data_IF_786417083612
#
_entry.id   IF_786417083612
#
_cell.length_a   1.000
_cell.length_b   1.000
_cell.length_c   1.000
_cell.angle_alpha   90.00
_cell.angle_beta   90.00
_cell.angle_gamma   90.00
#
_symmetry.space_group_name_H-M   'P 1'
#
loop_
_entity.id
_entity.type
_entity.pdbx_description
1 polymer ?
#
# COMPACT_ATOMS: atom_id res chain seq x y z
N UNK A 1 8.03 2.61 -22.68
CA UNK A 1 8.12 2.25 -21.13
C UNK A 1 9.29 2.69 -20.58
N UNK A 2 9.73 3.56 -19.98
CA UNK A 2 10.24 4.10 -19.17
C UNK A 2 11.34 3.45 -18.49
N UNK A 3 11.29 1.63 -18.42
CA UNK A 3 12.21 0.79 -17.05
C UNK A 3 12.53 1.63 -16.60
N UNK A 4 11.87 1.91 -15.49
CA UNK A 4 12.08 2.69 -14.63
C UNK A 4 12.23 1.89 -12.74
N UNK A 5 11.99 0.67 -13.48
CA UNK A 5 12.31 -0.59 -12.20
C UNK A 5 12.78 -1.83 -13.11
N UNK A 6 13.49 -1.44 -13.82
CA UNK A 6 14.10 -2.66 -14.37
C UNK A 6 15.13 -3.66 -13.48
N UNK A 7 14.58 -4.97 -13.50
CA UNK A 7 15.20 -5.84 -13.78
C UNK A 7 15.40 -5.60 -11.57
N UNK A 8 14.47 -4.96 -11.04
CA UNK A 8 14.12 -5.15 -9.65
C UNK A 8 12.95 -6.22 -9.41
N UNK A 9 13.44 -6.24 -8.26
CA UNK A 9 12.17 -7.29 -7.60
C UNK A 9 11.23 -6.38 -6.65
N UNK A 10 9.92 -6.31 -6.92
CA UNK A 10 9.21 -5.84 -6.22
C UNK A 10 7.87 -6.55 -5.68
N UNK A 11 7.84 -6.42 -4.49
CA UNK A 11 6.81 -7.03 -3.41
C UNK A 11 5.77 -6.35 -3.29
N UNK A 12 4.36 -6.55 -3.51
CA UNK A 12 3.34 -5.87 -3.27
C UNK A 12 2.52 -6.48 -2.24
N UNK A 13 1.84 -6.43 -1.29
CA UNK A 13 0.91 -6.60 -0.37
C UNK A 13 -0.34 -6.01 -0.46
N UNK A 14 -1.23 -6.96 -0.97
CA UNK A 14 -2.35 -6.48 -1.26
C UNK A 14 -2.60 -6.48 -3.04
N UNK A 15 -1.56 -6.91 -3.24
CA UNK A 15 -1.33 -6.39 -4.59
C UNK A 15 -1.96 -6.73 -5.90
N UNK A 16 -2.78 -7.75 -5.41
CA UNK A 16 -4.47 -7.95 -6.36
C UNK A 16 -5.64 -7.36 -7.17
N UNK A 17 -5.92 -6.51 -6.40
CA UNK A 17 -6.75 -5.55 -7.00
C UNK A 17 -6.65 -4.23 -6.25
N UNK A 18 -7.76 -3.25 -6.79
CA UNK A 18 -7.61 -1.51 -6.51
C UNK A 18 -6.22 -0.72 -7.17
N UNK A 19 -6.10 -0.42 -6.16
CA UNK A 19 -4.32 0.73 -5.92
C UNK A 19 -3.77 -0.05 -6.06
N UNK A 20 -3.64 -1.56 -5.45
CA UNK A 20 -2.48 -2.46 -4.92
C UNK A 20 -2.34 -3.18 -6.96
N UNK A 21 -3.30 -3.36 -7.43
CA UNK A 21 -3.04 -4.01 -8.62
C UNK A 21 -3.09 -2.97 -9.68
N UNK A 22 -3.56 -1.79 -10.03
CA UNK A 22 -2.45 -0.65 -10.46
C UNK A 22 -1.70 -0.10 -10.48
N UNK A 23 -0.78 -0.19 -9.32
CA UNK A 23 0.83 -0.91 -9.23
C UNK A 23 1.17 -2.05 -9.76
N UNK A 24 1.26 -3.37 -9.37
CA UNK A 24 1.44 -4.72 -9.76
C UNK A 24 1.49 -4.26 -11.21
N UNK A 25 0.81 -3.70 -11.96
CA UNK A 25 0.45 -3.52 -13.65
C UNK A 25 1.81 -2.68 -14.38
N UNK A 26 1.36 -1.61 -13.26
CA UNK A 26 2.80 -0.44 -13.58
C UNK A 26 3.74 -0.74 -13.49
N UNK A 27 4.16 -1.70 -12.00
CA UNK A 27 5.69 -2.02 -11.79
C UNK A 27 6.33 -2.95 -12.65
N UNK A 28 5.46 -3.79 -13.10
CA UNK A 28 6.02 -4.73 -14.55
C UNK A 28 5.87 -3.74 -15.50
N UNK A 29 4.96 -2.94 -15.96
CA UNK A 29 5.28 -2.05 -17.14
C UNK A 29 6.44 -1.59 -16.89
N UNK A 30 6.92 -1.30 -16.26
CA UNK A 30 7.85 -0.56 -15.75
C UNK A 30 9.91 -1.31 -15.46
N UNK A 31 9.30 -2.69 -16.02
CA UNK A 31 10.15 -3.52 -16.06
C UNK A 31 10.67 -4.69 -14.68
N UNK A 32 9.98 -4.32 -13.64
CA UNK A 32 9.89 -5.10 -12.64
C UNK A 32 9.81 -6.36 -12.39
N UNK A 33 10.01 -6.89 -12.19
CA UNK A 33 9.63 -8.78 -11.63
C UNK A 33 8.85 -8.38 -10.40
N UNK A 34 7.29 -8.51 -10.71
CA UNK A 34 6.25 -8.53 -9.30
C UNK A 34 6.35 -9.72 -8.74
N UNK A 35 5.99 -9.63 -7.54
CA UNK A 35 5.27 -10.35 -6.30
C UNK A 35 4.08 -10.05 -5.78
N UNK A 36 2.97 -10.54 -5.83
CA UNK A 36 1.99 -10.28 -5.31
C UNK A 36 2.08 -11.16 -3.84
N UNK A 37 1.73 -10.24 -3.30
CA UNK A 37 1.02 -11.38 -1.85
C UNK A 37 0.17 -10.59 -1.15
N UNK A 38 -1.60 -11.74 -1.60
CA UNK A 38 -2.62 -11.22 -1.14
C UNK A 38 -3.11 -12.69 -0.66
N UNK A 39 -4.19 -12.27 -0.04
CA UNK A 39 -5.02 -13.35 1.01
C UNK A 39 -6.21 -14.24 -0.18
N UNK A 40 -6.51 -13.25 -1.50
CA UNK A 40 -7.27 -13.79 -2.59
C UNK A 40 -6.55 -13.78 -3.36
N UNK A 41 -6.17 -15.24 -3.67
CA UNK A 41 -5.41 -16.13 -4.62
C UNK A 41 -5.31 -16.01 -6.27
N UNK A 42 -7.10 -16.32 -6.19
CA UNK A 42 -8.02 -16.26 -7.43
C UNK A 42 -7.98 -14.73 -8.37
N UNK A 43 -7.60 -13.73 -7.57
CA UNK A 43 -7.55 -12.06 -7.89
C UNK A 43 -6.07 -12.09 -8.53
N UNK A 44 -5.19 -12.26 -7.20
CA UNK A 44 -3.85 -12.28 -7.55
C UNK A 44 -2.94 -12.98 -8.78
N UNK A 45 -3.65 -14.20 -8.78
CA UNK A 45 -3.42 -14.95 -10.26
C UNK A 45 -4.46 -14.26 -11.60
N UNK A 46 -5.29 -13.63 -11.63
CA UNK A 46 -5.74 -13.05 -12.66
C UNK A 46 -5.22 -12.13 -12.95
N UNK A 47 -4.68 -10.83 -11.98
CA UNK A 47 -3.37 -9.96 -12.12
C UNK A 47 -2.46 -10.37 -12.66
N UNK A 48 -1.87 -11.31 -12.17
CA UNK A 48 -0.82 -11.88 -12.70
C UNK A 48 -0.71 -12.34 -14.09
N UNK A 49 -2.21 -12.65 -14.32
CA UNK A 49 -2.16 -13.36 -15.81
C UNK A 49 -2.22 -12.11 -17.08
N UNK A 50 -2.81 -10.92 -16.29
CA UNK A 50 -3.00 -10.19 -16.85
C UNK A 50 -1.70 -9.42 -17.24
N UNK A 51 -0.61 -9.40 -16.62
CA UNK A 51 0.69 -9.06 -16.66
C UNK A 51 1.90 -9.80 -17.42
N UNK A 52 1.55 -10.77 -17.70
CA UNK A 52 2.11 -11.69 -18.22
C UNK A 52 1.65 -11.34 -19.87
N UNK A 53 0.51 -11.82 -19.82
CA UNK A 53 -0.62 -11.65 -20.89
C UNK A 53 0.03 -9.76 -22.11
N UNK A 54 0.56 -8.74 -21.10
CA UNK A 54 1.11 -7.32 -21.58
C UNK A 54 2.74 -7.80 -21.61
N UNK A 55 3.27 -8.85 -21.22
CA UNK A 55 4.14 -9.06 -21.38
C UNK A 55 5.55 -8.73 -20.28
N UNK A 56 4.88 -8.31 -19.00
CA UNK A 56 5.26 -8.47 -17.65
C UNK A 56 5.81 -9.57 -17.05
N UNK A 57 6.70 -9.27 -15.85
CA UNK A 57 7.05 -10.51 -15.29
C UNK A 57 6.77 -10.40 -13.93
N UNK A 58 5.34 -11.44 -13.13
CA UNK A 58 4.64 -11.23 -12.22
C UNK A 58 4.70 -12.69 -11.62
N UNK A 59 4.79 -13.14 -9.99
CA UNK A 59 4.14 -14.68 -9.74
C UNK A 59 3.27 -13.65 -8.21
N UNK A 60 2.60 -14.66 -8.06
CA UNK A 60 1.57 -14.52 -6.53
C UNK A 60 1.95 -15.77 -5.84
N UNK A 61 1.36 -14.92 -4.30
CA UNK A 61 1.46 -16.24 -3.09
C UNK A 61 0.41 -15.33 -2.51
N UNK A 62 -0.37 -16.77 -1.80
CA UNK A 62 -1.68 -16.28 -1.25
C UNK A 62 -1.09 -16.61 0.36
N UNK A 63 -1.08 -15.45 0.73
CA UNK A 63 -1.13 -15.06 2.13
C UNK A 63 -2.05 -14.11 3.06
N UNK A 64 -2.33 -14.45 4.48
CA UNK A 64 -2.83 -13.07 5.13
C UNK A 64 -1.32 -12.68 5.78
N UNK A 65 -1.38 -11.07 5.24
CA UNK A 65 -0.29 -10.35 5.83
C UNK A 65 -0.19 -10.36 6.96
N UNK A 66 -1.37 -10.23 8.22
CA UNK A 66 -1.09 -9.51 9.57
C UNK A 66 -0.71 -11.32 10.07
N UNK A 67 -0.27 -12.79 9.05
CA UNK A 67 0.49 -13.97 10.02
C UNK A 67 1.84 -13.61 9.75
N UNK A 68 2.53 -13.92 11.16
CA UNK A 68 3.51 -13.93 10.60
C UNK A 68 4.41 -14.88 9.64
N UNK A 69 3.94 -16.13 10.29
CA UNK A 69 4.63 -17.57 9.43
C UNK A 69 3.92 -17.37 7.92
N UNK A 70 2.79 -16.66 7.49
CA UNK A 70 2.50 -16.70 6.73
C UNK A 70 3.29 -15.88 5.62
N UNK A 71 3.53 -14.61 5.91
CA UNK A 71 4.95 -13.72 5.46
C UNK A 71 6.07 -14.46 5.28
N UNK A 72 6.70 -14.89 6.40
CA UNK A 72 7.85 -15.22 6.36
C UNK A 72 8.09 -16.35 5.31
N UNK A 73 7.06 -17.27 4.89
CA UNK A 73 6.93 -18.22 3.91
C UNK A 73 6.44 -17.59 2.60
N UNK A 74 5.95 -16.73 2.67
CA UNK A 74 5.77 -16.18 0.99
C UNK A 74 6.73 -15.33 0.52
N UNK A 75 7.72 -14.37 2.01
CA UNK A 75 8.71 -13.92 1.15
C UNK A 75 10.12 -15.00 1.20
N UNK A 76 10.30 -15.75 2.18
CA UNK A 76 10.76 -16.64 1.56
C UNK A 76 10.76 -17.38 0.15
N UNK A 77 9.50 -17.86 -0.44
CA UNK A 77 9.13 -18.02 -1.68
C UNK A 77 9.80 -17.37 -2.66
N UNK A 78 9.38 -15.89 -2.75
CA UNK A 78 9.84 -14.98 -3.76
C UNK A 78 11.39 -15.05 -3.75
N UNK A 79 12.14 -14.98 -2.56
CA UNK A 79 13.51 -14.67 -3.06
C UNK A 79 13.97 -16.36 -3.56
N UNK A 80 13.44 -17.47 -3.29
CA UNK A 80 13.63 -18.15 -3.91
C UNK A 80 13.39 -18.17 -5.77
N UNK A 81 12.25 -17.48 -5.76
CA UNK A 81 12.01 -17.53 -6.95
C UNK A 81 12.68 -16.40 -8.11
N UNK A 82 13.18 -15.48 -7.20
CA UNK A 82 13.79 -14.20 -7.73
C UNK A 82 14.54 -13.08 -7.63
N UNK A 83 15.13 -14.04 -6.21
CA UNK A 83 16.29 -13.54 -5.52
C UNK A 83 16.49 -12.24 -4.93
N UNK A 84 17.25 -11.55 -5.25
CA UNK A 84 17.13 -9.90 -4.29
C UNK A 84 15.65 -9.76 -4.44
N UNK A 85 15.65 -8.86 -3.27
CA UNK A 85 14.42 -7.99 -3.00
C UNK A 85 14.65 -6.63 -3.43
N UNK A 86 14.18 -5.94 -3.95
CA UNK A 86 14.38 -3.98 -4.25
C UNK A 86 13.33 -3.08 -3.64
N UNK A 87 12.10 -3.46 -3.64
CA UNK A 87 11.20 -2.75 -3.67
C UNK A 87 9.82 -3.71 -2.48
N UNK A 88 9.88 -2.64 -1.55
CA UNK A 88 8.42 -3.18 -1.00
C UNK A 88 7.59 -1.81 -0.66
N UNK A 89 6.27 -2.58 -1.29
CA UNK A 89 5.27 -2.09 -1.48
C UNK A 89 3.86 -2.84 -0.36
N UNK A 90 4.10 -1.88 0.75
CA UNK A 90 3.02 -1.96 2.08
C UNK A 90 1.99 -1.47 1.62
N UNK A 91 0.99 -2.52 0.76
CA UNK A 91 -0.41 -1.28 0.38
C UNK A 91 -1.61 -2.08 1.14
N UNK A 92 -1.65 -3.94 1.29
CA UNK A 92 -2.67 -4.51 1.78
C UNK A 92 -3.32 -3.76 3.44
N UNK A 93 -4.15 -3.53 3.43
CA UNK A 93 -5.17 -2.93 4.08
C UNK A 93 -7.06 -2.94 4.40
N UNK A 94 -7.55 -2.49 5.11
CA UNK A 94 -8.71 -3.03 5.23
C UNK A 94 -9.33 -1.15 5.84
N UNK A 95 -10.52 -1.11 6.51
CA UNK A 95 -11.03 -0.19 7.05
C UNK A 95 -12.81 -0.25 8.22
N UNK A 96 -12.81 -0.25 9.38
CA UNK A 96 -14.16 -0.16 9.56
C UNK A 96 -14.44 1.31 10.21
N UNK A 97 -15.67 0.83 9.65
CA UNK A 97 -16.81 2.40 9.43
C UNK A 97 -17.70 2.36 10.55
N UNK A 98 -17.86 3.20 11.87
CA UNK A 98 -18.78 3.00 12.82
C UNK A 98 -18.76 4.01 13.99
N UNK A 99 -19.76 4.02 14.26
CA UNK A 99 -19.72 5.00 15.68
C UNK A 99 -19.14 4.58 16.32
N UNK A 100 -17.67 5.39 17.05
CA UNK A 100 -16.87 5.26 18.19
C UNK A 100 -17.44 4.24 19.38
N UNK A 101 -18.32 4.68 19.59
CA UNK A 101 -18.94 3.42 21.10
C UNK A 101 -19.70 2.35 20.75
N UNK A 102 -19.61 2.09 19.22
CA UNK A 102 -20.20 1.03 19.09
C UNK A 102 -19.08 0.21 18.50
N UNK A 103 -17.89 0.37 18.64
CA UNK A 103 -16.69 -0.49 18.16
C UNK A 103 -16.31 -0.85 19.22
N UNK A 104 -15.92 -2.16 18.79
CA UNK A 104 -15.52 -3.38 19.84
C UNK A 104 -13.66 -3.57 19.97
N UNK A 105 -13.21 -3.96 20.85
CA UNK A 105 -11.89 -4.16 21.08
C UNK A 105 -11.02 -5.48 19.98
N UNK A 106 -12.19 -6.51 19.62
CA UNK A 106 -12.04 -7.04 18.58
C UNK A 106 -11.61 -6.37 16.82
N UNK A 107 -12.71 -5.63 17.05
CA UNK A 107 -12.51 -4.41 15.40
C UNK A 107 -10.92 -3.94 15.61
N UNK A 108 -10.97 -3.39 16.92
CA UNK A 108 -9.81 -2.43 17.35
C UNK A 108 -8.19 -3.51 16.94
N UNK A 109 -8.58 -4.83 17.42
CA UNK A 109 -6.87 -5.65 17.15
C UNK A 109 -6.82 -6.04 16.19
N UNK A 110 -8.46 -6.56 15.07
CA UNK A 110 -8.28 -6.86 13.78
C UNK A 110 -7.79 -5.50 13.06
N UNK A 111 -7.99 -4.04 13.33
CA UNK A 111 -7.79 -3.59 12.10
C UNK A 111 -6.39 -3.03 12.17
N UNK A 112 -5.59 -3.13 13.26
CA UNK A 112 -4.23 -3.07 13.71
C UNK A 112 -4.17 -4.60 13.16
N UNK A 113 -4.05 -5.36 13.37
CA UNK A 113 -3.85 -6.65 12.84
C UNK A 113 -3.19 -6.48 11.06
N UNK A 114 -4.15 -5.92 10.64
CA UNK A 114 -4.76 -5.95 9.31
C UNK A 114 -3.88 -5.22 8.63
N UNK A 115 -3.64 -3.44 9.09
CA UNK A 115 -3.16 -2.00 8.43
C UNK A 115 -1.62 -1.98 9.34
N UNK A 116 -1.45 -2.20 10.23
CA UNK A 116 -0.35 -2.16 11.52
C UNK A 116 0.91 -3.23 11.28
N UNK A 117 0.45 -4.23 12.02
CA UNK A 117 0.89 -5.34 12.28
C UNK A 117 1.65 -5.76 11.15
N UNK A 118 0.59 -5.96 10.04
CA UNK A 118 1.04 -6.30 8.48
C UNK A 118 2.32 -5.80 8.30
N UNK A 119 2.02 -4.71 8.10
CA UNK A 119 3.22 -3.44 7.63
C UNK A 119 4.76 -3.48 8.07
N UNK A 120 4.88 -4.39 9.50
CA UNK A 120 5.56 -4.59 10.25
C UNK A 120 6.28 -6.01 9.97
N UNK A 121 5.42 -6.66 9.98
CA UNK A 121 6.06 -7.97 9.32
C UNK A 121 6.59 -8.40 8.19
N UNK A 122 5.63 -8.08 7.01
CA UNK A 122 6.46 -7.27 5.85
C UNK A 122 7.57 -6.94 6.08
N UNK A 123 7.76 -5.64 6.38
CA UNK A 123 9.11 -4.93 6.64
C UNK A 123 9.81 -6.09 7.34
N UNK A 124 9.76 -6.49 8.64
CA UNK A 124 10.65 -7.29 9.27
C UNK A 124 11.62 -8.37 8.58
N UNK A 125 10.33 -8.88 7.28
CA UNK A 125 11.06 -10.04 6.44
C UNK A 125 11.91 -9.98 5.30
N UNK A 126 11.39 -8.73 5.11
CA UNK A 126 12.20 -8.07 4.04
C UNK A 126 13.18 -7.25 3.91
N UNK A 127 13.50 -6.51 4.87
CA UNK A 127 14.48 -5.42 5.31
C UNK A 127 15.83 -6.35 5.07
N UNK A 128 16.29 -7.78 5.69
CA UNK A 128 17.59 -8.23 5.70
C UNK A 128 18.04 -8.21 4.42
N UNK A 129 16.90 -8.72 3.83
CA UNK A 129 17.05 -9.39 2.25
C UNK A 129 17.79 -8.03 1.28
N UNK A 130 17.10 -7.16 1.50
CA UNK A 130 17.21 -5.64 0.73
C UNK A 130 18.68 -5.12 1.20
N UNK A 131 19.15 -4.71 2.36
CA UNK A 131 20.71 -4.62 2.75
C UNK A 131 21.54 -5.71 1.98
N UNK A 132 21.14 -7.01 2.40
CA UNK A 132 22.16 -8.10 1.78
C UNK A 132 22.29 -7.81 0.03
N UNK A 133 20.92 -7.23 -0.48
CA UNK A 133 21.16 -6.46 -2.19
C UNK A 133 21.71 -4.93 -1.90
N UNK A 134 22.11 -4.62 -0.99
CA UNK A 134 22.87 -2.84 -0.82
C UNK A 134 21.92 -2.39 -1.03
N UNK A 135 20.53 -2.32 -0.65
CA UNK A 135 19.25 -0.97 -0.32
C UNK A 135 18.63 -1.58 -1.34
N UNK A 136 17.37 -0.86 -0.56
CA UNK A 136 16.23 -1.05 -1.31
C UNK A 136 14.98 0.26 -1.41
N UNK A 137 14.07 0.46 -1.72
CA UNK A 137 12.29 1.27 -1.46
C UNK A 137 11.76 0.37 -0.81
N UNK A 138 11.14 1.37 0.48
CA UNK A 138 9.61 0.63 0.76
C UNK A 138 9.01 1.96 1.01
N UNK A 139 7.60 1.64 0.41
CA UNK A 139 6.40 2.66 0.00
C UNK A 139 5.47 1.78 1.14
N UNK A 140 4.70 2.77 2.02
CA UNK A 140 3.91 2.15 2.75
C UNK A 140 2.39 3.06 2.63
N UNK A 141 1.39 2.01 2.32
CA UNK A 141 -0.09 3.15 1.61
C UNK A 141 -0.82 3.71 3.13
N UNK A 142 -0.54 4.57 3.30
CA UNK A 142 -1.35 5.68 4.49
C UNK A 142 -2.48 6.33 4.24
N UNK A 143 -3.04 7.46 4.33
CA UNK A 143 -4.17 7.63 3.94
C UNK A 143 -4.13 9.82 4.09
N UNK A 144 -5.08 10.16 3.81
CA UNK A 144 -5.48 11.72 3.96
C UNK A 144 -6.00 11.32 5.79
N UNK A 145 -6.69 10.07 6.12
CA UNK A 145 -6.87 9.91 7.18
C UNK A 145 -5.57 10.00 8.68
N UNK A 146 -4.96 9.65 8.25
CA UNK A 146 -3.91 10.53 9.26
C UNK A 146 -3.46 11.57 9.46
N UNK A 147 -3.89 12.03 8.86
CA UNK A 147 -4.18 14.27 9.46
C UNK A 147 -5.36 14.97 9.57
N UNK A 148 -6.32 14.31 8.22
CA UNK A 148 -7.52 14.88 8.48
C UNK A 148 -8.78 13.85 8.94
N UNK A 149 -8.82 13.83 10.23
CA UNK A 149 -9.87 12.33 10.73
C UNK A 149 -11.15 12.83 9.61
N UNK A 150 -11.93 11.80 9.52
CA UNK A 150 -13.21 11.46 9.12
C UNK A 150 -14.42 10.81 9.89
N UNK A 151 -15.16 11.59 10.51
CA UNK A 151 -16.46 11.08 10.86
C UNK A 151 -16.43 9.50 11.26
N UNK A 152 -16.91 8.78 11.89
CA UNK A 152 -17.27 7.20 12.49
C UNK A 152 -15.96 6.47 11.78
N UNK A 153 -14.68 6.75 11.71
CA UNK A 153 -13.63 6.60 11.46
C UNK A 153 -12.39 6.06 12.20
N UNK A 154 -12.47 6.47 13.27
CA UNK A 154 -11.33 6.38 14.58
C UNK A 154 -10.49 5.22 14.76
N UNK A 155 -11.13 3.95 14.44
CA UNK A 155 -10.49 2.93 14.15
C UNK A 155 -9.25 2.90 13.19
N UNK A 156 -9.52 3.47 11.54
CA UNK A 156 -9.10 3.43 11.01
C UNK A 156 -7.74 4.18 10.88
N UNK A 157 -8.49 6.08 11.12
CA UNK A 157 -7.59 7.08 11.22
C UNK A 157 -6.04 6.73 12.13
N UNK A 158 -6.66 5.80 13.24
CA UNK A 158 -5.75 5.91 14.35
C UNK A 158 -4.17 5.07 13.57
N UNK A 159 -5.09 3.42 13.25
CA UNK A 159 -4.06 2.88 11.85
C UNK A 159 -3.38 3.80 10.94
N UNK A 160 -3.52 4.72 10.43
CA UNK A 160 -3.32 5.16 9.27
C UNK A 160 -1.99 6.52 9.84
N UNK A 161 -2.64 6.87 10.66
CA UNK A 161 -1.11 7.44 11.95
C UNK A 161 -0.43 6.40 12.02
N UNK A 162 -0.80 5.38 12.60
CA UNK A 162 0.71 4.58 12.82
C UNK A 162 1.40 4.33 11.55
N UNK A 163 0.82 4.24 10.65
CA UNK A 163 1.58 3.94 9.31
C UNK A 163 2.34 5.60 8.44
N UNK A 164 2.03 6.25 8.87
CA UNK A 164 3.01 7.66 9.06
C UNK A 164 4.10 7.31 10.01
N UNK A 165 4.11 7.36 11.27
CA UNK A 165 5.15 7.29 12.32
C UNK A 165 5.81 6.19 11.30
N UNK A 166 5.46 5.01 11.28
CA UNK A 166 6.24 3.81 10.95
C UNK A 166 7.08 4.29 10.00
N UNK A 167 6.38 4.56 9.01
CA UNK A 167 7.21 4.80 7.20
C UNK A 167 8.35 6.13 8.17
N UNK A 168 8.59 6.72 8.51
CA UNK A 168 9.59 8.05 9.11
C UNK A 168 10.59 6.61 10.32
N UNK A 169 9.75 6.08 11.02
CA UNK A 169 10.85 5.52 11.93
C UNK A 169 12.15 4.97 11.21
N UNK A 170 11.54 3.68 10.10
CA UNK A 170 12.12 2.70 9.07
C UNK A 170 13.08 3.61 8.59
N UNK A 171 12.73 4.77 7.32
CA UNK A 171 13.77 5.75 7.03
C UNK A 171 14.82 6.47 7.71
N UNK A 172 14.04 7.03 9.08
CA UNK A 172 15.97 7.20 9.88
C UNK A 172 16.59 6.24 10.28
N UNK A 173 16.05 5.13 10.57
CA UNK A 173 16.51 4.06 11.46
C UNK A 173 17.82 3.38 10.58
N UNK A 174 17.29 2.91 8.82
CA UNK A 174 18.02 2.43 7.85
C UNK A 174 18.01 3.46 6.92
N UNK A 175 18.78 4.46 7.04
CA UNK A 175 19.08 4.93 6.03
C UNK A 175 20.26 4.98 5.70
N UNK A 176 21.42 4.44 6.78
CA UNK A 176 22.84 4.48 6.15
C UNK A 176 23.16 2.70 5.25
N UNK A 177 22.15 2.20 5.74
CA UNK A 177 22.33 1.24 4.60
C UNK A 177 21.27 1.43 3.21
N UNK A 178 21.21 2.48 2.81
CA UNK A 178 20.90 2.62 1.65
C UNK A 178 19.05 2.29 1.51
N UNK A 179 18.38 2.11 2.36
CA UNK A 179 17.02 2.40 2.53
C UNK A 179 16.47 3.13 2.48
N UNK A 180 15.21 3.81 1.33
CA UNK A 180 14.42 4.52 2.00
C UNK A 180 13.00 4.21 2.32
N UNK A 181 12.19 4.92 3.28
CA UNK A 181 10.91 4.75 3.03
C UNK A 181 9.70 5.61 3.10
N UNK A 182 8.98 5.44 2.49
CA UNK A 182 7.71 6.76 2.08
C UNK A 182 6.49 6.14 2.54
N UNK A 183 5.57 7.07 2.51
CA UNK A 183 4.33 7.18 2.46
C UNK A 183 3.73 7.45 1.29
N UNK A 184 2.30 6.96 0.57
CA UNK A 184 1.86 7.27 0.37
C UNK A 184 0.03 6.95 0.30
N UNK A 185 0.05 9.24 0.28
CA UNK A 185 -1.38 9.18 1.45
C UNK A 185 -2.65 9.70 0.17
N UNK A 186 -3.18 8.36 0.23
CA UNK A 186 -4.46 8.53 -0.89
C UNK A 186 -5.60 9.09 -0.19
N UNK A 187 -6.56 10.10 -1.27
CA UNK A 187 -8.14 10.63 -0.36
C UNK A 187 -8.63 9.76 -0.99
N UNK A 188 -10.00 9.96 -1.17
CA UNK A 188 -11.06 9.31 -1.71
C UNK A 188 -10.98 8.61 -3.12
N UNK A 189 -10.80 7.45 -3.22
CA UNK A 189 -9.86 6.56 -4.75
C UNK A 189 -11.10 5.83 -5.22
N UNK A 190 -11.50 5.80 -6.45
CA UNK A 190 -12.18 4.41 -7.04
C UNK A 190 -11.88 3.21 -7.12
N UNK A 191 -11.94 2.27 -6.22
CA UNK A 191 -12.07 0.69 -5.59
C UNK A 191 -13.13 0.26 -5.13
N UNK A 192 -13.02 -1.05 -5.49
CA UNK A 192 -14.31 -2.10 -4.52
C UNK A 192 -13.98 -0.98 -2.96
N UNK A 193 -12.91 -1.16 -2.70
CA UNK A 193 -12.89 -0.71 -0.93
C UNK A 193 -13.34 0.64 -1.21
N UNK A 194 -13.01 2.23 -2.10
CA UNK A 194 -13.40 3.12 -1.47
C UNK A 194 -15.00 3.47 -2.05
N UNK A 195 -15.39 2.63 -3.02
CA UNK A 195 -16.83 2.64 -2.85
C UNK A 195 -17.68 2.44 -2.05
N UNK A 196 -17.24 0.92 -1.36
CA UNK A 196 -17.59 0.18 -0.07
C UNK A 196 -17.58 1.46 1.24
N UNK A 197 -16.37 2.40 1.32
CA UNK A 197 -16.64 3.48 2.09
C UNK A 197 -17.12 4.52 2.08
N UNK A 198 -17.27 5.14 0.73
CA UNK A 198 -18.46 5.69 1.04
C UNK A 198 -19.80 5.52 0.68
N UNK A 199 -20.24 4.30 0.62
CA UNK A 199 -21.61 4.11 0.58
C UNK A 199 -21.63 3.54 2.42
N UNK A 200 -21.16 3.47 3.36
CA UNK A 200 -20.95 2.72 4.51
C UNK A 200 -21.11 4.16 5.12
N UNK A 201 -20.48 5.60 5.12
CA UNK A 201 -20.31 6.94 5.50
C UNK A 201 -21.53 7.70 5.41
N UNK A 202 -22.19 7.07 3.69
CA UNK A 202 -23.54 7.82 3.80
C UNK A 202 -24.59 7.45 4.36
N UNK A 203 -24.45 5.95 4.51
CA UNK A 203 -25.76 5.65 5.43
C UNK A 203 -25.16 5.97 6.79
N UNK A 204 -24.13 6.15 7.47
CA UNK A 204 -24.39 6.69 8.59
C UNK A 204 -24.57 8.13 8.82
N UNK A 205 -25.30 8.72 7.63
CA UNK A 205 -25.13 10.17 7.22
C UNK A 205 -24.06 11.12 7.30
N UNK A 206 -22.78 10.99 7.08
CA UNK A 206 -21.81 11.65 6.89
C UNK A 206 -21.69 12.05 5.26
N UNK A 207 -22.09 13.19 4.84
CA UNK A 207 -21.95 13.68 3.51
C UNK A 207 -20.31 13.34 2.67
N UNK A 208 -20.59 12.60 1.72
CA UNK A 208 -19.57 12.32 1.39
C UNK A 208 -20.28 11.44 -0.16
N UNK A 209 -21.03 12.50 -0.93
CA UNK A 209 -21.61 12.43 -1.77
C UNK A 209 -20.60 12.84 -3.24
N UNK A 210 -20.97 12.55 -4.63
CA UNK A 210 -20.05 13.22 -5.11
C UNK A 210 -19.23 14.60 -5.42
N UNK A 211 -20.69 15.39 -4.92
CA UNK A 211 -20.86 16.59 -5.10
C UNK A 211 -19.90 17.48 -3.96
N UNK A 212 -19.73 16.41 -2.86
CA UNK A 212 -19.17 16.78 -1.22
C UNK A 212 -17.52 16.38 -1.70
N UNK A 213 -17.61 15.41 -2.36
CA UNK A 213 -15.79 15.01 -2.62
C UNK A 213 -15.42 15.58 -3.61
N UNK A 214 -16.04 16.06 -4.86
CA UNK A 214 -15.53 17.03 -5.98
C UNK A 214 -15.38 18.61 -5.09
N UNK A 215 -15.85 19.16 -4.04
CA UNK A 215 -15.77 20.42 -3.38
C UNK A 215 -14.31 20.30 -2.96
N UNK A 216 -14.21 19.08 -2.15
CA UNK A 216 -12.90 18.90 -1.35
C UNK A 216 -11.39 18.49 -2.34
N UNK A 217 -11.87 17.39 -2.87
CA UNK A 217 -11.19 16.67 -4.06
C UNK A 217 -11.07 16.90 -5.52
N UNK A 218 -11.37 17.75 -6.34
CA UNK A 218 -12.21 18.31 -7.35
C UNK A 218 -12.67 16.83 -8.50
N UNK A 219 -12.18 15.82 -8.15
CA UNK A 219 -13.06 14.21 -8.39
C UNK A 219 -12.88 13.15 -7.73
N UNK A 220 -13.38 12.00 -7.37
CA UNK A 220 -12.82 10.79 -6.75
C UNK A 220 -11.38 10.34 -7.55
N UNK A 221 -10.48 10.10 -7.23
CA UNK A 221 -9.20 9.99 -7.97
C UNK A 221 -9.15 8.37 -8.36
N UNK A 222 -8.77 7.94 -9.05
CA UNK A 222 -8.61 6.58 -10.08
C UNK A 222 -7.25 5.89 -9.47
N UNK A 223 -7.17 4.17 -9.30
CA UNK A 223 -6.01 3.88 -8.79
C UNK A 223 -5.05 4.05 -9.70
N UNK A 224 -5.21 4.51 -10.60
CA UNK A 224 -3.98 4.76 -11.43
C UNK A 224 -3.06 5.66 -11.07
N UNK A 225 -3.72 6.88 -9.85
CA UNK A 225 -3.30 8.20 -9.83
C UNK A 225 -2.32 7.55 -8.49
N UNK A 226 -2.75 6.93 -8.02
CA UNK A 226 -1.95 6.20 -6.40
C UNK A 226 -0.72 5.17 -6.60
N UNK A 227 -0.93 4.74 -8.09
CA UNK A 227 -0.18 4.11 -8.47
C UNK A 227 1.60 4.34 -8.99
N UNK A 228 0.84 5.76 -9.93
CA UNK A 228 2.33 6.56 -10.41
C UNK A 228 2.85 7.00 -9.17
N UNK A 229 2.25 7.73 -8.02
CA UNK A 229 3.43 8.08 -7.05
C UNK A 229 3.55 6.73 -5.88
N UNK A 230 2.84 5.77 -5.83
CA UNK A 230 4.06 4.46 -5.48
C UNK A 230 5.33 4.27 -6.59
N UNK A 231 5.13 4.35 -7.98
CA UNK A 231 6.22 3.89 -8.74
C UNK A 231 7.32 4.98 -8.65
N UNK A 232 6.63 6.46 -8.39
CA UNK A 232 7.89 7.17 -8.17
C UNK A 232 8.76 7.17 -6.71
N UNK A 233 8.00 7.15 -5.46
CA UNK A 233 8.83 6.72 -4.17
C UNK A 233 9.81 5.19 -4.83
N UNK A 234 8.87 4.16 -5.62
CA UNK A 234 9.84 2.85 -5.67
C UNK A 234 11.02 2.91 -6.37
N UNK A 235 11.23 3.75 -7.47
CA UNK A 235 11.72 4.28 -8.46
C UNK A 235 13.52 5.21 -8.37
N UNK A 236 14.24 4.81 -8.67
CA UNK A 236 15.73 5.66 -8.23
C UNK A 236 15.27 7.31 -8.69
N UNK A 237 14.15 7.63 -9.37
CA UNK A 237 13.52 8.69 -9.13
C UNK A 237 13.31 9.61 -8.19
N UNK A 238 13.37 8.91 -7.23
CA UNK A 238 13.13 9.74 -5.54
C UNK A 238 14.23 9.27 -4.59
N UNK A 239 15.55 9.08 -5.32
CA UNK A 239 16.81 8.63 -4.85
C UNK A 239 17.22 9.56 -3.05
N UNK A 240 16.42 10.62 -3.29
CA UNK A 240 16.64 11.49 -1.82
C UNK A 240 15.58 12.13 -1.57
N UNK A 241 14.59 11.05 -1.55
CA UNK A 241 13.02 11.41 -0.76
C UNK A 241 13.02 10.40 -0.06
N UNK A 242 13.39 10.73 1.46
CA UNK A 242 13.33 9.57 2.53
C UNK A 242 12.39 9.95 3.96
N UNK A 243 11.37 9.59 4.14
CA UNK A 243 10.48 9.55 5.53
C UNK A 243 9.42 10.45 5.02
N UNK A 244 9.47 10.73 3.75
CA UNK A 244 8.18 11.80 2.91
C UNK A 244 6.84 11.32 3.26
N UNK A 245 6.07 11.81 3.13
CA UNK A 245 4.21 11.62 2.89
C UNK A 245 4.26 12.18 1.71
N UNK A 246 3.82 11.40 0.71
CA UNK A 246 3.11 12.41 -0.64
C UNK A 246 1.28 11.92 -0.65
N UNK A 247 1.29 13.20 -0.08
CA UNK A 247 -0.84 13.19 -0.38
C UNK A 247 -1.09 13.05 -2.40
N UNK A 248 -1.93 12.11 -2.05
CA UNK A 248 -2.48 11.89 -3.47
C UNK A 248 -3.64 11.76 -3.89
N UNK A 249 -4.31 13.65 -3.12
CA UNK A 249 -5.44 14.07 -2.71
C UNK A 249 -6.00 15.19 -3.70
N UNK A 250 -5.38 15.32 -4.52
CA UNK A 250 -5.67 16.57 -5.04
C UNK A 250 -5.77 18.04 -4.53
N UNK A 251 -5.28 18.34 -3.28
CA UNK A 251 -5.16 18.75 -2.45
C UNK A 251 -5.82 19.17 -1.27
N UNK A 252 -7.06 18.13 -0.90
CA UNK A 252 -8.08 17.87 0.15
C UNK A 252 -7.59 18.32 1.04
N UNK A 253 -6.18 18.27 1.76
CA UNK A 253 -5.31 18.04 3.05
C UNK A 253 -4.40 19.75 2.77
N UNK A 254 -4.55 20.24 1.68
CA UNK A 254 -3.84 21.16 1.47
C UNK A 254 -4.62 22.81 2.16
N UNK A 255 -5.62 22.53 2.45
CA UNK A 255 -6.52 23.62 2.94
C UNK A 255 -7.39 23.65 4.26
#
# INVERSE_FOLDING_TARGET
MTDRLKGKTAIISGGATGMGGAASRLFAAEGAHVAIIDRNGNAAAETVRSIRDAGGEADHWTADVSEEDAVNAAVAGVEARYGAVNVLFNHAGTIVIKPFLETTVEEWDWLHAVNVRSMFLMTKAVLPKMIASGGGSIVCTSSISAVAATPMEVLYDTTKGAVHMFARAIAVEFRDRNIRCNAVCPGFIRTPHGLREVAELQALGVDVSDAAIAAQQGRIGEPEDVARAALYLASDESSFVNGAHLFVDNGFTAI
#
